data_IF_499079790212
#
_entry.id   IF_499079790212
#
_cell.length_a   1.000
_cell.length_b   1.000
_cell.length_c   1.000
_cell.angle_alpha   90.00
_cell.angle_beta   90.00
_cell.angle_gamma   90.00
#
_symmetry.space_group_name_H-M   'P 1'
#
loop_
_entity.id
_entity.type
_entity.pdbx_description
1 polymer ?
#
# COMPACT_ATOMS: atom_id res chain seq x y z
N UNK A 1 16.24 8.27 -4.37
CA UNK A 1 14.85 7.47 -4.25
C UNK A 1 15.26 6.00 -3.86
N UNK A 2 14.68 5.62 -2.67
CA UNK A 2 14.75 3.73 -2.26
C UNK A 2 14.16 2.65 -3.23
N UNK A 3 14.88 2.13 -3.50
CA UNK A 3 14.14 0.93 -4.49
C UNK A 3 14.96 -0.72 -3.86
N UNK A 4 14.78 -1.30 -2.52
CA UNK A 4 14.96 -2.21 -2.61
C UNK A 4 14.54 -3.20 -2.97
N UNK A 5 16.01 -3.95 -3.66
CA UNK A 5 15.73 -5.07 -5.01
C UNK A 5 14.94 -6.07 -4.41
N UNK A 6 14.81 -6.58 -3.22
CA UNK A 6 13.90 -7.88 -2.72
C UNK A 6 12.73 -7.66 -3.31
N UNK A 7 11.89 -6.53 -3.19
CA UNK A 7 10.69 -6.34 -3.45
C UNK A 7 10.28 -6.56 -5.19
N UNK A 8 9.23 -6.36 -5.47
CA UNK A 8 8.42 -6.64 -6.76
C UNK A 8 8.12 -5.24 -6.77
N UNK A 9 7.41 -4.37 -7.91
CA UNK A 9 6.67 -3.53 -7.88
C UNK A 9 5.99 -3.67 -8.96
N UNK A 10 4.64 -2.62 -8.69
CA UNK A 10 3.47 -3.02 -10.43
C UNK A 10 3.83 -1.57 -10.72
N UNK A 11 2.79 -1.48 -11.72
CA UNK A 11 3.15 -0.52 -12.81
C UNK A 11 2.42 1.28 -12.19
N UNK A 12 1.46 0.47 -10.74
CA UNK A 12 1.32 1.68 -10.16
C UNK A 12 1.96 2.05 -8.90
N UNK A 13 3.37 1.56 -8.74
CA UNK A 13 4.02 1.65 -8.11
C UNK A 13 3.94 1.49 -6.50
N UNK A 14 3.05 -0.09 -6.12
CA UNK A 14 3.06 -0.60 -5.38
C UNK A 14 4.22 -1.24 -5.10
N UNK A 15 4.76 -1.94 -4.20
CA UNK A 15 5.47 -3.17 -3.75
C UNK A 15 4.68 -4.26 -3.34
N UNK A 16 5.17 -4.95 -3.79
CA UNK A 16 5.03 -6.81 -2.61
C UNK A 16 5.91 -7.37 -2.60
N UNK A 17 6.11 -7.93 -1.39
CA UNK A 17 6.93 -8.77 -1.07
C UNK A 17 6.41 -10.33 -0.53
N UNK A 18 6.95 -11.58 -0.24
CA UNK A 18 6.00 -12.60 0.00
C UNK A 18 7.12 -12.71 1.79
N UNK A 19 6.26 -13.93 2.72
CA UNK A 19 6.81 -13.56 4.15
C UNK A 19 5.97 -15.10 4.05
N UNK A 20 5.85 -16.11 4.64
CA UNK A 20 5.67 -16.97 5.41
C UNK A 20 4.13 -17.21 4.37
N UNK A 21 4.05 -17.37 3.60
CA UNK A 21 3.26 -17.53 2.21
C UNK A 21 1.79 -16.74 2.39
N UNK A 22 2.82 -15.47 2.91
CA UNK A 22 1.61 -13.89 3.02
C UNK A 22 1.81 -13.20 1.84
N UNK A 23 1.33 -12.81 1.09
CA UNK A 23 1.70 -10.85 0.42
C UNK A 23 1.15 -10.21 1.02
N UNK A 24 2.63 -9.24 0.72
CA UNK A 24 2.54 -8.06 2.00
C UNK A 24 2.53 -7.17 0.53
N UNK A 25 1.89 -5.85 0.96
CA UNK A 25 1.25 -5.09 -0.25
C UNK A 25 1.45 -3.57 0.76
N UNK A 26 2.43 -2.92 -0.20
CA UNK A 26 2.85 -1.16 0.22
C UNK A 26 2.70 -0.23 -1.09
N UNK A 27 3.42 0.85 -0.87
CA UNK A 27 3.58 1.72 -1.72
C UNK A 27 4.80 2.33 -1.82
N UNK A 28 5.83 2.27 -2.99
CA UNK A 28 7.28 2.67 -3.27
C UNK A 28 7.53 4.06 -2.81
N UNK A 29 8.67 4.39 -2.60
CA UNK A 29 9.10 5.63 -2.31
C UNK A 29 8.78 6.53 -3.11
N UNK A 30 8.57 5.90 -4.39
CA UNK A 30 7.95 7.00 -5.77
C UNK A 30 7.20 7.56 -5.73
N UNK A 31 6.24 6.67 -4.80
CA UNK A 31 4.55 6.67 -4.98
C UNK A 31 4.49 7.93 -3.71
N UNK A 32 4.73 7.71 -2.81
CA UNK A 32 4.68 8.42 -1.81
C UNK A 32 5.30 10.15 -1.82
N UNK A 33 6.09 10.06 -2.75
CA UNK A 33 6.77 11.42 -2.93
C UNK A 33 6.14 12.29 -4.27
N UNK A 34 5.27 11.43 -4.81
CA UNK A 34 4.66 12.19 -6.13
C UNK A 34 3.26 12.39 -5.01
N UNK A 35 3.08 11.51 -4.57
CA UNK A 35 1.94 12.25 -3.45
C UNK A 35 2.04 13.62 -2.55
N UNK A 36 3.26 13.74 -1.88
CA UNK A 36 3.41 14.43 -1.23
C UNK A 36 2.97 13.79 0.42
N UNK A 37 2.82 14.74 1.22
CA UNK A 37 2.04 14.70 2.55
C UNK A 37 0.53 13.80 2.45
N UNK A 38 0.78 12.84 3.12
CA UNK A 38 -0.57 11.78 3.10
C UNK A 38 -1.12 12.01 4.51
N UNK A 39 -2.06 12.23 4.18
CA UNK A 39 -3.18 13.09 5.62
C UNK A 39 -4.46 11.44 5.83
N UNK A 40 -4.92 11.25 4.80
CA UNK A 40 -5.63 9.85 4.79
C UNK A 40 -5.57 8.43 4.35
N UNK A 41 -5.87 7.33 4.62
CA UNK A 41 -5.72 6.50 3.93
C UNK A 41 -7.17 5.84 3.59
N UNK A 42 -7.28 5.30 3.09
CA UNK A 42 -8.80 4.49 3.01
C UNK A 42 -8.38 2.78 2.45
N UNK A 43 -8.59 1.74 3.48
CA UNK A 43 -7.86 0.43 3.32
C UNK A 43 -9.57 -0.74 3.36
N UNK A 44 -9.25 -1.70 2.73
CA UNK A 44 -10.22 -3.12 3.15
C UNK A 44 -10.14 -3.33 4.53
N UNK A 45 -11.10 -4.35 4.45
CA UNK A 45 -11.33 -4.92 6.17
C UNK A 45 -10.88 -6.44 5.93
N UNK A 46 -10.33 -6.99 6.66
CA UNK A 46 -10.31 -8.61 6.56
C UNK A 46 -11.06 -8.98 6.07
N UNK A 47 -10.64 -10.11 5.31
CA UNK A 47 -12.02 -11.23 4.44
C UNK A 47 -12.32 -10.40 3.32
N UNK A 48 -12.04 -9.17 2.98
CA UNK A 48 -12.39 -8.55 1.65
C UNK A 48 -11.71 -9.09 0.86
N UNK A 49 -12.12 -9.33 -0.02
CA UNK A 49 -11.41 -10.09 -1.86
C UNK A 49 -10.88 -9.03 -2.75
N UNK A 50 -9.43 -8.55 -2.95
CA UNK A 50 -8.80 -8.00 -4.04
C UNK A 50 -8.43 -8.88 -4.96
N UNK A 51 -8.43 -7.85 -6.33
CA UNK A 51 -8.48 -8.41 -7.76
C UNK A 51 -7.50 -7.53 -8.11
N UNK A 52 -6.32 -8.07 -8.60
CA UNK A 52 -5.04 -7.68 -9.06
C UNK A 52 -5.72 -6.63 -10.23
N UNK A 53 -5.00 -5.59 -10.27
CA UNK A 53 -5.10 -4.54 -11.45
C UNK A 53 -6.56 -3.60 -11.05
N UNK A 54 -7.14 -3.85 -10.22
CA UNK A 54 -8.36 -3.29 -9.05
C UNK A 54 -7.96 -2.11 -8.40
N UNK A 55 -8.53 -1.35 -7.65
CA UNK A 55 -8.54 -0.57 -6.60
C UNK A 55 -8.95 -1.14 -5.52
N UNK A 56 -8.30 -1.62 -4.07
CA UNK A 56 -8.74 -2.20 -2.93
C UNK A 56 -8.73 -0.90 -2.03
N UNK A 57 -8.13 0.79 -2.00
CA UNK A 57 -8.53 1.05 -1.07
C UNK A 57 -7.82 2.80 -2.49
N UNK A 58 -7.92 3.63 -0.94
CA UNK A 58 -7.72 5.00 -1.71
C UNK A 58 -6.28 5.99 -0.53
N UNK A 59 -5.65 6.67 -1.24
CA UNK A 59 -4.70 7.96 -0.15
C UNK A 59 -5.11 8.72 -0.35
N UNK A 60 -5.49 9.85 0.66
CA UNK A 60 -5.59 11.19 0.40
C UNK A 60 -4.07 12.14 0.79
N UNK A 61 -3.90 12.65 -0.15
CA UNK A 61 -2.62 13.76 0.10
C UNK A 61 -3.17 15.30 0.31
N UNK A 62 -1.94 16.01 0.66
CA UNK A 62 -2.50 17.58 0.90
C UNK A 62 -2.71 18.04 -0.86
N UNK A 63 -2.14 16.83 -1.68
CA UNK A 63 -2.28 17.49 -3.09
C UNK A 63 -3.68 16.73 -4.49
N UNK A 64 -4.06 15.73 -3.49
CA UNK A 64 -4.88 14.99 -4.53
C UNK A 64 -5.42 13.50 -3.45
N UNK A 65 -6.24 12.82 -3.98
CA UNK A 65 -6.64 11.47 -3.64
C UNK A 65 -6.22 10.57 -4.84
N UNK A 66 -5.85 9.24 -4.62
CA UNK A 66 -5.28 8.82 -5.33
C UNK A 66 -5.84 6.96 -4.83
N UNK A 67 -6.01 6.33 -6.01
CA UNK A 67 -6.68 4.93 -6.09
C UNK A 67 -5.59 4.20 -5.79
N UNK A 68 -5.53 3.04 -4.60
CA UNK A 68 -4.07 2.28 -4.26
C UNK A 68 -4.87 0.58 -5.00
N UNK A 69 -3.57 0.27 -6.27
CA UNK A 69 -4.23 -0.49 -7.38
C UNK A 69 -3.66 -1.51 -6.36
N UNK A 70 -4.65 -2.91 -6.49
CA UNK A 70 -4.06 -4.35 -5.86
C UNK A 70 -2.89 -4.68 -7.28
N UNK A 71 -1.84 -5.23 -7.07
CA UNK A 71 -1.36 -5.86 -7.57
C UNK A 71 -1.34 -7.97 -7.72
N UNK A 72 -2.33 -7.71 -6.66
CA UNK A 72 -2.49 -9.67 -6.54
C UNK A 72 -3.83 -9.65 -6.31
N UNK A 73 -4.32 -10.78 -6.51
CA UNK A 73 -5.76 -11.47 -6.19
C UNK A 73 -5.95 -12.11 -5.29
N UNK A 74 -6.58 -12.42 -4.33
CA UNK A 74 -6.71 -12.96 -3.28
C UNK A 74 -7.46 -12.47 -1.80
N UNK A 75 -7.63 -12.74 -0.77
CA UNK A 75 -8.45 -12.31 -0.15
C UNK A 75 -7.32 -11.64 1.56
N UNK A 76 -7.77 -10.80 1.82
CA UNK A 76 -6.97 -9.52 2.85
C UNK A 76 -6.98 -10.11 4.06
N UNK A 77 -6.18 -10.91 4.71
CA UNK A 77 -5.90 -11.60 6.07
C UNK A 77 -5.12 -10.23 7.23
N UNK A 78 -4.81 -9.55 6.93
CA UNK A 78 -4.37 -8.36 7.60
C UNK A 78 -4.51 -6.99 7.09
N UNK A 79 -4.52 -5.98 8.09
CA UNK A 79 -4.81 -4.95 7.06
C UNK A 79 -4.17 -3.52 8.27
N UNK A 80 -2.79 -3.16 7.95
CA UNK A 80 -2.58 -2.07 9.05
C UNK A 80 -3.12 -0.92 9.14
N UNK A 81 -3.77 -1.20 10.45
CA UNK A 81 -4.62 -0.23 11.37
C UNK A 81 -3.72 1.35 11.37
N UNK A 82 -2.58 0.94 11.71
CA UNK A 82 -1.76 2.09 12.44
C UNK A 82 -1.52 3.00 11.41
N UNK A 83 -1.79 3.18 10.40
CA UNK A 83 -1.86 3.61 8.65
C UNK A 83 -3.26 4.79 8.93
N UNK A 84 -4.47 4.27 9.97
CA UNK A 84 -5.43 4.90 9.82
C UNK A 84 -5.34 6.02 11.31
N UNK A 85 -4.64 5.75 12.23
CA UNK A 85 -3.94 6.95 13.46
C UNK A 85 -3.08 7.86 12.67
N UNK A 86 -2.10 6.82 11.84
CA UNK A 86 -0.68 7.66 11.76
C UNK A 86 -0.52 7.47 10.10
N UNK A 87 -1.35 7.82 9.27
CA UNK A 87 -1.09 7.93 7.90
C UNK A 87 0.48 8.77 7.30
N UNK A 88 0.78 9.45 7.70
CA UNK A 88 1.67 10.04 7.46
C UNK A 88 3.11 9.27 7.51
N UNK A 89 2.98 7.84 7.68
CA UNK A 89 3.94 6.83 8.12
C UNK A 89 4.55 5.83 6.55
N UNK A 90 3.32 6.38 5.87
CA UNK A 90 3.66 6.20 4.43
C UNK A 90 4.45 7.15 3.97
N UNK A 91 4.96 8.48 3.89
CA UNK A 91 5.97 9.37 3.94
C UNK A 91 7.49 8.85 4.20
N UNK A 92 7.59 8.60 5.65
CA UNK A 92 8.21 8.44 6.13
C UNK A 92 9.12 7.05 6.07
N UNK A 93 8.52 5.96 6.27
CA UNK A 93 8.91 5.20 6.13
C UNK A 93 8.06 4.05 4.90
N UNK A 94 7.75 4.15 3.93
CA UNK A 94 6.81 3.84 2.88
C UNK A 94 7.66 1.64 3.34
N UNK A 95 8.62 1.39 3.24
CA UNK A 95 8.50 -0.02 2.98
C UNK A 95 8.16 -0.85 4.41
N UNK A 96 8.41 -0.02 5.35
CA UNK A 96 7.81 -0.70 6.76
C UNK A 96 6.81 -0.16 6.76
N UNK A 97 5.93 0.65 6.35
CA UNK A 97 4.52 1.08 6.20
C UNK A 97 3.62 0.15 5.22
N UNK A 98 3.46 -1.15 5.45
CA UNK A 98 2.41 -1.93 4.74
C UNK A 98 1.62 -1.49 4.68
N UNK A 99 0.40 -2.18 3.77
CA UNK A 99 -1.03 -1.38 3.46
C UNK A 99 -1.87 -2.69 4.33
N UNK A 100 -1.67 -4.00 3.11
CA UNK A 100 -2.21 -4.83 3.28
C UNK A 100 -1.92 -6.30 3.06
N UNK A 101 -1.83 -7.45 3.89
CA UNK A 101 -1.57 -8.50 3.65
C UNK A 101 -2.70 -9.67 2.83
N UNK A 102 -1.88 -10.23 1.93
CA UNK A 102 -3.24 -11.14 1.35
C UNK A 102 -2.70 -12.28 1.46
#
# INVERSE_FOLDING_TARGET
MLYPIELQYSKSHEWVKTEDGVTVVGISDFAQDALGDVVFVNLPAEGDTVTAGEAFGDVESVKAVSDLVSPVTGTVCAVNEELLDAPEKLNSDPYGAWLIKV
#
